data_IF_667458069642
#
_entry.id   IF_667458069642
#
_cell.length_a   1.000
_cell.length_b   1.000
_cell.length_c   1.000
_cell.angle_alpha   90.00
_cell.angle_beta   90.00
_cell.angle_gamma   90.00
#
_symmetry.space_group_name_H-M   'P 1'
#
loop_
_entity.id
_entity.type
_entity.pdbx_description
1 polymer ?
#
# COMPACT_ATOMS: atom_id res chain seq x y z
N UNK A 1 8.84 9.69 -10.76
CA UNK A 1 7.54 9.52 -10.54
C UNK A 1 6.81 10.96 -10.41
N UNK A 2 6.17 11.56 -11.50
CA UNK A 2 4.99 12.56 -11.30
C UNK A 2 3.66 12.33 -10.56
N UNK A 3 3.40 12.94 -9.36
CA UNK A 3 2.03 12.58 -8.86
C UNK A 3 1.12 13.80 -8.79
N UNK A 4 -0.03 13.46 -9.12
CA UNK A 4 -1.50 14.57 -9.25
C UNK A 4 -2.62 13.90 -8.18
N UNK A 5 -2.87 14.85 -7.71
CA UNK A 5 -4.40 14.15 -6.80
C UNK A 5 -5.13 14.49 -7.64
N UNK A 6 -6.18 13.08 -7.49
CA UNK A 6 -7.65 13.11 -7.81
C UNK A 6 -8.72 13.48 -7.29
N UNK A 7 -8.59 12.99 -5.69
CA UNK A 7 -9.25 13.37 -4.81
C UNK A 7 -8.80 13.27 -3.45
N UNK A 8 -9.60 13.19 -2.06
CA UNK A 8 -8.95 12.81 -1.18
C UNK A 8 -7.55 11.94 -1.02
N UNK A 9 -7.86 10.46 -1.62
CA UNK A 9 -7.19 9.66 -0.94
C UNK A 9 -6.90 8.97 -2.46
N UNK A 10 -7.49 9.36 -3.92
CA UNK A 10 -6.88 8.89 -5.55
C UNK A 10 -5.72 9.99 -5.80
N UNK A 11 -5.16 9.31 -6.10
CA UNK A 11 -3.59 10.31 -7.31
C UNK A 11 -3.42 9.32 -8.55
N UNK A 12 -3.22 9.85 -9.21
CA UNK A 12 -2.25 9.81 -10.51
C UNK A 12 -1.32 10.09 -10.17
N UNK A 13 -0.15 8.72 -10.62
CA UNK A 13 0.72 8.16 -10.93
C UNK A 13 1.27 7.98 -11.97
N UNK A 14 2.14 9.10 -12.48
CA UNK A 14 3.30 8.96 -13.95
C UNK A 14 4.54 8.53 -13.49
N UNK A 15 4.68 7.06 -13.85
CA UNK A 15 6.06 6.72 -13.79
C UNK A 15 6.99 6.04 -15.25
N UNK A 16 6.06 7.11 -16.40
CA UNK A 16 7.05 7.07 -18.02
C UNK A 16 6.79 5.49 -18.03
N UNK A 17 6.60 4.29 -17.41
CA UNK A 17 6.44 2.95 -17.80
C UNK A 17 4.99 2.73 -17.90
N UNK A 18 4.46 2.94 -16.73
CA UNK A 18 2.80 2.58 -16.65
C UNK A 18 2.41 4.07 -16.09
N UNK A 19 1.07 4.13 -16.15
CA UNK A 19 0.37 5.53 -15.36
C UNK A 19 -0.55 4.41 -14.64
N UNK A 20 -0.69 4.91 -13.32
CA UNK A 20 -1.25 3.78 -12.22
C UNK A 20 -2.34 5.01 -11.53
N UNK A 21 -3.53 5.10 -11.54
CA UNK A 21 -4.25 5.29 -10.18
C UNK A 21 -3.73 4.85 -9.08
N UNK A 22 -4.00 5.23 -8.00
CA UNK A 22 -3.59 4.75 -7.31
C UNK A 22 -4.41 5.02 -5.97
N UNK A 23 -5.12 4.70 -5.03
CA UNK A 23 -6.11 4.37 -4.08
C UNK A 23 -5.80 4.21 -2.51
N UNK A 24 -5.37 5.12 -1.61
CA UNK A 24 -4.15 5.07 -0.50
C UNK A 24 -5.31 4.88 0.67
N UNK A 25 -6.75 4.69 0.15
CA UNK A 25 -7.74 3.99 1.59
C UNK A 25 -7.73 3.20 1.20
N UNK A 26 -8.34 2.55 0.12
CA UNK A 26 -8.58 0.90 0.14
C UNK A 26 -6.62 0.39 -0.26
N UNK A 27 -6.07 0.54 -0.27
CA UNK A 27 -4.96 0.41 -0.39
C UNK A 27 -4.39 -0.70 -1.65
N UNK A 28 -4.89 0.23 -2.97
CA UNK A 28 -4.87 -0.65 -4.27
C UNK A 28 -4.13 0.84 -5.03
N UNK A 29 -3.31 -0.01 -6.10
CA UNK A 29 -3.04 0.84 -7.56
C UNK A 29 -3.43 -0.09 -8.62
N UNK A 30 -3.24 0.55 -10.03
CA UNK A 30 -3.79 0.05 -10.96
C UNK A 30 -2.32 -1.72 -11.65
N UNK A 31 -1.61 -0.96 -11.47
CA UNK A 31 -0.38 -2.19 -11.16
C UNK A 31 -0.42 -3.78 -10.83
N UNK A 32 -1.50 -3.59 -9.97
CA UNK A 32 -1.92 -4.46 -9.39
C UNK A 32 -1.24 -5.37 -7.86
N UNK A 33 -0.38 -4.74 -7.56
CA UNK A 33 0.97 -5.02 -6.68
C UNK A 33 0.38 -4.92 -5.10
N UNK A 34 -0.01 -3.60 -4.95
CA UNK A 34 -0.46 -3.05 -4.11
C UNK A 34 -1.29 -4.01 -3.24
N UNK A 35 -2.92 -4.22 -4.04
CA UNK A 35 -4.02 -4.86 -3.82
C UNK A 35 -3.04 -6.10 -3.36
N UNK A 36 -2.46 -7.15 -3.91
CA UNK A 36 -1.89 -8.64 -3.97
C UNK A 36 -1.16 -8.68 -2.44
N UNK A 37 -0.58 -8.37 -3.05
CA UNK A 37 1.00 -8.01 -1.76
C UNK A 37 0.71 -7.79 -0.58
N UNK A 38 -0.43 -6.71 -0.16
CA UNK A 38 -1.15 -5.84 0.72
C UNK A 38 0.32 -5.12 1.33
N UNK A 39 1.61 -4.65 -0.02
CA UNK A 39 2.73 -3.68 0.62
C UNK A 39 2.75 -2.66 -0.63
N UNK A 40 2.89 -1.57 0.10
CA UNK A 40 2.80 -0.73 -1.48
C UNK A 40 3.97 -0.61 -2.29
N UNK A 41 3.06 -0.63 -3.49
CA UNK A 41 4.34 -0.87 -4.55
C UNK A 41 5.07 0.65 -5.07
N UNK A 42 5.98 0.82 -5.96
CA UNK A 42 6.14 1.77 -6.24
C UNK A 42 5.76 3.17 -6.76
N UNK A 43 4.34 3.08 -6.81
CA UNK A 43 3.35 3.79 -7.36
C UNK A 43 2.88 4.06 -5.82
N UNK A 44 2.61 3.49 -4.95
CA UNK A 44 1.89 4.21 -3.67
C UNK A 44 2.72 4.47 -2.86
N UNK A 45 3.86 4.25 -2.69
CA UNK A 45 5.16 4.71 -2.29
C UNK A 45 5.31 6.46 -2.60
N UNK A 46 5.09 6.53 -3.92
CA UNK A 46 5.52 8.15 -4.46
C UNK A 46 4.08 8.49 -3.92
N UNK A 47 2.64 8.14 -4.20
CA UNK A 47 1.79 8.95 -3.66
C UNK A 47 1.50 9.26 -2.60
N UNK A 48 1.93 8.18 -1.59
CA UNK A 48 2.20 7.95 -0.04
C UNK A 48 2.93 9.17 0.97
N UNK A 49 4.13 9.38 -0.23
CA UNK A 49 4.89 10.21 -0.01
C UNK A 49 4.79 11.86 -0.33
N UNK A 50 4.13 11.99 -1.03
CA UNK A 50 3.56 13.26 -1.86
C UNK A 50 2.30 13.71 -0.85
N UNK A 51 1.66 12.82 -0.33
CA UNK A 51 0.26 13.55 0.49
C UNK A 51 1.14 13.50 2.36
N UNK A 52 2.48 13.42 2.66
CA UNK A 52 2.98 13.29 3.44
C UNK A 52 2.50 12.36 4.59
N UNK A 53 2.06 10.94 4.53
CA UNK A 53 1.87 9.57 4.72
C UNK A 53 3.27 9.23 5.34
N UNK A 54 3.03 8.72 6.24
CA UNK A 54 4.33 7.72 6.73
C UNK A 54 4.51 6.26 5.88
N UNK A 55 5.07 5.59 5.01
CA UNK A 55 5.16 4.38 4.46
C UNK A 55 4.57 3.24 5.71
N UNK A 56 4.98 3.30 6.37
CA UNK A 56 4.71 1.98 7.46
C UNK A 56 3.25 1.86 7.71
N UNK A 57 2.80 3.15 7.36
CA UNK A 57 1.37 3.60 7.89
C UNK A 57 0.07 2.57 6.25
N UNK A 58 0.75 2.70 5.41
CA UNK A 58 0.21 2.45 3.97
C UNK A 58 0.70 0.58 3.70
N UNK A 59 1.82 -0.26 4.84
CA UNK A 59 1.59 -1.71 5.22
C UNK A 59 0.82 -2.35 6.02
N UNK A 60 0.09 -3.52 5.26
CA UNK A 60 -1.10 -3.60 6.16
C UNK A 60 -0.35 -4.79 7.32
N UNK A 61 -1.44 -4.54 8.33
CA UNK A 61 -1.10 -4.89 9.87
C UNK A 61 -0.80 -6.86 9.99
N UNK A 62 -1.14 -7.15 8.74
CA UNK A 62 -0.57 -8.78 8.98
C UNK A 62 1.16 -9.05 8.86
N UNK A 63 1.59 -7.69 8.34
CA UNK A 63 3.07 -8.13 8.61
C UNK A 63 3.48 -7.21 9.83
N UNK A 64 2.74 -6.80 10.83
CA UNK A 64 2.83 -6.56 11.95
C UNK A 64 3.64 -7.57 12.78
N UNK A 65 4.95 -7.29 13.73
CA UNK A 65 4.82 -8.14 14.59
C UNK A 65 3.84 -8.79 15.58
N UNK A 66 2.89 -7.84 16.19
CA UNK A 66 1.50 -8.29 16.84
C UNK A 66 0.75 -9.45 15.70
N UNK A 67 0.84 -9.09 14.72
CA UNK A 67 -0.25 -9.83 13.77
C UNK A 67 0.54 -11.55 13.87
N UNK A 68 2.29 -11.42 13.82
CA UNK A 68 2.78 -12.40 13.68
C UNK A 68 2.88 -13.42 14.88
N UNK A 69 3.00 -12.45 15.92
CA UNK A 69 2.76 -13.21 17.19
C UNK A 69 1.30 -13.90 17.64
N UNK A 70 0.33 -13.74 17.07
CA UNK A 70 -1.12 -14.12 17.10
C UNK A 70 -1.36 -15.23 16.23
N UNK A 71 -0.96 -15.18 14.90
CA UNK A 71 -0.50 -16.04 14.31
C UNK A 71 0.29 -17.84 14.70
N UNK A 72 1.00 -17.58 15.26
CA UNK A 72 1.87 -18.46 16.18
C UNK A 72 1.45 -19.30 17.25
N UNK A 73 0.62 -18.10 18.16
CA UNK A 73 -0.09 -18.53 19.20
C UNK A 73 -1.02 -19.34 19.12
N UNK A 74 -1.57 -19.54 18.32
CA UNK A 74 -2.93 -20.62 18.05
C UNK A 74 -2.01 -21.94 18.01
N UNK A 75 -2.68 -22.98 18.66
CA UNK A 75 -1.47 -24.48 19.00
C UNK A 75 -2.16 -24.89 17.65
N UNK A 76 -0.67 -25.54 16.59
CA UNK A 76 -1.21 -25.93 15.24
C UNK A 76 -1.35 -27.39 15.98
N UNK A 77 -1.49 -27.91 16.58
CA UNK A 77 -2.40 -29.16 16.97
C UNK A 77 -3.49 -29.07 17.59
N UNK A 78 -4.77 -29.71 17.51
CA UNK A 78 -5.78 -29.77 17.73
C UNK A 78 -5.98 -30.28 19.56
#
# INVERSE_FOLDING_TARGET
MTVQPIDGWGLFVNSGKMDCVVDLEHGKCDCGVYAVEKIPCSHAIAAGTSVGLHISTLVCPVYSKDFLFAGYLENIFP
#
